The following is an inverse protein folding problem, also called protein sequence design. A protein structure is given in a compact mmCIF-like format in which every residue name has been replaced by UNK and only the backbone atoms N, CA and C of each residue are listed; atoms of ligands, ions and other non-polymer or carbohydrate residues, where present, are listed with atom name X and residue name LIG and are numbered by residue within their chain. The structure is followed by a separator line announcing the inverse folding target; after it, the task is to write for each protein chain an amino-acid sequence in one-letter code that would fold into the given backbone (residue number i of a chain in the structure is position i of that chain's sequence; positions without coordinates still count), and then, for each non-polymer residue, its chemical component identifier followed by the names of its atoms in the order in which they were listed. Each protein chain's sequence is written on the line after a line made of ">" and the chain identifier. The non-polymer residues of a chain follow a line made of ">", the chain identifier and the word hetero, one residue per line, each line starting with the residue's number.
data_IF_908326835817
#
_entry.id   IF_908326835817
#
_cell.length_a   1.000
_cell.length_b   1.000
_cell.length_c   1.000
_cell.angle_alpha   90.00
_cell.angle_beta   90.00
_cell.angle_gamma   90.00
#
_symmetry.space_group_name_H-M   'P 1'
#
loop_
_entity.id
_entity.type
_entity.pdbx_description
1 polymer ?
#
# COMPACT_ATOMS: atom_id res chain seq x y z
N UNK A 1 33.59 -28.62 2.54
CA UNK A 1 32.91 -29.01 3.07
C UNK A 1 32.01 -28.25 4.25
N UNK A 2 31.09 -26.85 3.97
CA UNK A 2 30.47 -26.67 4.83
C UNK A 2 28.93 -26.93 5.37
N UNK A 3 28.81 -28.19 6.13
CA UNK A 3 27.58 -28.50 6.34
C UNK A 3 26.95 -27.78 7.62
N UNK A 4 25.96 -26.72 6.80
CA UNK A 4 25.46 -26.12 7.85
C UNK A 4 23.62 -26.27 7.51
N UNK A 5 23.41 -27.16 8.34
CA UNK A 5 22.04 -28.06 9.19
C UNK A 5 21.68 -27.30 9.63
N UNK A 6 21.04 -25.98 9.06
CA UNK A 6 19.43 -25.02 9.72
C UNK A 6 18.61 -25.59 10.29
N UNK A 7 18.48 -26.81 10.12
CA UNK A 7 17.25 -27.82 9.89
C UNK A 7 16.64 -28.02 11.58
N UNK A 8 17.96 -27.52 12.84
CA UNK A 8 17.14 -27.40 14.02
C UNK A 8 18.09 -26.17 14.87
N UNK A 9 18.20 -25.43 13.49
CA UNK A 9 19.01 -24.17 14.51
C UNK A 9 17.88 -23.11 15.08
N UNK A 10 17.91 -22.68 16.59
CA UNK A 10 17.08 -21.71 17.62
C UNK A 10 16.69 -20.84 16.80
N UNK A 11 15.52 -20.02 16.79
CA UNK A 11 15.01 -18.87 16.18
C UNK A 11 15.70 -17.77 15.99
N UNK A 12 16.69 -17.62 17.19
CA UNK A 12 17.72 -16.07 17.05
C UNK A 12 18.64 -16.20 16.10
N UNK A 13 19.00 -17.78 15.19
CA UNK A 13 20.23 -17.61 13.92
C UNK A 13 19.12 -17.47 12.94
N UNK A 14 17.96 -17.71 12.77
CA UNK A 14 16.67 -18.15 11.76
C UNK A 14 17.01 -16.52 11.35
N UNK A 15 16.64 -15.50 12.56
CA UNK A 15 16.59 -14.42 12.55
C UNK A 15 17.50 -13.51 12.15
N UNK A 16 18.78 -13.67 12.74
CA UNK A 16 19.98 -12.72 12.44
C UNK A 16 20.40 -13.42 11.10
N UNK A 17 20.26 -14.80 10.63
CA UNK A 17 20.76 -14.11 9.17
C UNK A 17 19.95 -13.69 7.89
N UNK A 18 18.42 -13.70 8.72
CA UNK A 18 17.66 -12.89 7.82
C UNK A 18 17.73 -11.49 7.73
N UNK A 19 18.34 -10.88 8.95
CA UNK A 19 18.39 -9.60 9.26
C UNK A 19 19.80 -9.28 8.38
N UNK A 20 20.53 -9.88 8.50
CA UNK A 20 21.77 -9.66 7.54
C UNK A 20 21.93 -9.66 6.57
N UNK A 21 20.84 -10.98 5.51
CA UNK A 21 20.66 -11.44 3.99
C UNK A 21 20.13 -11.07 3.35
N UNK A 22 18.11 -10.78 4.22
CA UNK A 22 17.23 -10.08 3.71
C UNK A 22 16.24 -10.79 3.11
N UNK A 23 16.92 -12.33 3.47
CA UNK A 23 16.57 -13.52 3.11
C UNK A 23 16.17 -14.46 4.21
N UNK A 24 15.09 -14.99 3.90
CA UNK A 24 14.89 -16.16 4.77
C UNK A 24 16.47 -17.42 4.32
N UNK A 25 17.01 -18.09 5.43
CA UNK A 25 18.04 -19.45 5.10
C UNK A 25 16.72 -20.36 4.65
N UNK A 26 17.35 -21.15 3.28
CA UNK A 26 17.45 -21.87 2.59
C UNK A 26 18.62 -22.43 2.14
N UNK A 27 18.68 -24.39 1.83
CA UNK A 27 19.49 -24.51 1.31
C UNK A 27 20.23 -24.27 -0.20
N UNK A 28 19.19 -23.55 -0.84
CA UNK A 28 19.60 -23.11 -2.24
C UNK A 28 20.68 -21.67 -2.04
N UNK A 29 20.51 -21.04 -0.33
CA UNK A 29 21.43 -19.66 -0.11
C UNK A 29 23.06 -20.34 -0.04
N UNK A 30 23.25 -21.95 -0.09
CA UNK A 30 24.56 -22.23 0.11
C UNK A 30 25.46 -22.35 -1.80
N UNK A 31 24.35 -22.48 -2.75
CA UNK A 31 24.77 -22.16 -3.83
C UNK A 31 25.11 -20.61 -4.72
N UNK A 32 26.71 -20.94 -4.76
CA UNK A 32 27.38 -19.87 -4.95
C UNK A 32 26.86 -18.54 -6.53
N UNK A 33 25.94 -19.28 -6.76
CA UNK A 33 25.61 -18.93 -8.39
C UNK A 33 24.20 -18.29 -7.83
N UNK A 34 23.56 -18.66 -6.49
CA UNK A 34 22.01 -18.23 -6.61
C UNK A 34 21.85 -17.43 -5.09
N UNK A 35 21.37 -16.18 -5.75
CA UNK A 35 20.95 -15.33 -4.62
C UNK A 35 19.28 -15.02 -4.79
N UNK A 36 19.01 -15.30 -3.52
CA UNK A 36 17.52 -15.37 -3.48
C UNK A 36 17.19 -14.11 -3.27
N UNK A 37 17.28 -12.76 -3.73
CA UNK A 37 16.94 -11.82 -3.20
C UNK A 37 17.01 -10.96 -4.82
N UNK A 38 17.97 -11.35 -5.86
CA UNK A 38 17.81 -11.25 -6.59
C UNK A 38 17.13 -12.20 -7.85
N UNK A 39 16.88 -13.63 -7.91
CA UNK A 39 16.59 -14.38 -8.42
C UNK A 39 15.09 -15.32 -8.18
N UNK A 40 14.76 -14.70 -6.98
CA UNK A 40 13.33 -15.15 -6.31
C UNK A 40 12.13 -14.56 -7.11
N UNK A 41 11.50 -15.82 -8.06
CA UNK A 41 9.99 -15.37 -8.60
C UNK A 41 8.91 -14.79 -7.91
N UNK A 42 9.05 -13.88 -7.71
CA UNK A 42 7.95 -13.17 -7.21
C UNK A 42 6.38 -13.70 -7.71
N UNK A 43 6.03 -13.88 -6.89
CA UNK A 43 4.15 -14.34 -6.94
C UNK A 43 3.51 -13.11 -7.18
N UNK A 44 2.93 -13.05 -8.12
CA UNK A 44 2.27 -12.03 -8.30
C UNK A 44 0.76 -11.49 -7.70
N UNK A 45 0.29 -13.14 -6.91
CA UNK A 45 -1.06 -13.12 -6.57
C UNK A 45 -0.47 -12.51 -4.60
N UNK A 46 0.45 -12.96 -4.10
CA UNK A 46 0.58 -12.75 -2.93
C UNK A 46 1.50 -11.21 -2.78
N UNK A 47 2.18 -10.83 -3.91
CA UNK A 47 3.03 -9.56 -3.64
C UNK A 47 2.36 -7.97 -5.14
N UNK A 48 1.73 -8.47 -5.30
CA UNK A 48 0.46 -7.37 -5.71
C UNK A 48 -0.90 -6.98 -5.43
N UNK A 49 -1.42 -8.21 -4.98
CA UNK A 49 -2.52 -7.99 -5.03
C UNK A 49 -2.91 -7.84 -3.30
N UNK A 50 -2.41 -9.02 -2.60
CA UNK A 50 -2.47 -9.17 -1.24
C UNK A 50 -1.43 -8.31 -0.72
N UNK A 51 -0.21 -7.66 -1.49
CA UNK A 51 0.78 -7.05 -0.54
C UNK A 51 0.27 -6.10 -1.01
N UNK A 52 0.36 -5.31 -2.70
CA UNK A 52 0.79 -3.63 -2.92
C UNK A 52 -0.66 -3.40 -2.69
N UNK A 53 -1.82 -4.32 -3.27
CA UNK A 53 -3.26 -3.69 -3.73
C UNK A 53 -3.80 -3.33 -2.40
N UNK A 54 -3.70 -4.91 -1.44
CA UNK A 54 -3.93 -5.03 -0.07
C UNK A 54 -3.80 -3.51 1.11
N UNK A 55 -2.43 -3.24 0.78
CA UNK A 55 -1.84 -2.45 1.59
C UNK A 55 -2.64 -0.98 1.01
N UNK A 56 -2.74 -0.65 -0.39
CA UNK A 56 -3.01 0.66 -0.62
C UNK A 56 -4.05 0.53 -0.33
N UNK A 57 -5.34 -0.26 -0.36
CA UNK A 57 -6.66 -0.09 -0.11
C UNK A 57 -6.82 -0.08 1.22
N UNK A 58 -6.67 -1.53 1.83
CA UNK A 58 -6.88 -1.50 3.40
C UNK A 58 -6.08 -0.41 4.56
N UNK A 59 -4.86 -0.85 4.67
CA UNK A 59 -3.72 -0.39 5.23
C UNK A 59 -3.58 1.46 5.31
N UNK A 60 -3.68 1.84 3.88
CA UNK A 60 -3.99 3.47 3.93
C UNK A 60 -5.18 3.82 3.96
N UNK A 61 -5.73 3.91 2.91
CA UNK A 61 -6.84 4.64 2.96
C UNK A 61 -7.90 4.50 3.19
N UNK A 62 -8.49 3.09 4.04
CA UNK A 62 -9.29 2.55 5.12
C UNK A 62 -8.80 2.75 6.78
N UNK A 63 -7.75 2.78 6.78
CA UNK A 63 -7.16 2.18 8.36
C UNK A 63 -6.43 3.71 8.58
N UNK A 64 -5.91 4.32 7.67
CA UNK A 64 -5.11 5.58 7.69
C UNK A 64 -3.70 5.15 8.20
N UNK A 65 -3.48 4.29 7.82
CA UNK A 65 -1.61 4.09 8.34
C UNK A 65 -1.27 4.54 9.64
N UNK A 66 -0.31 4.51 9.34
CA UNK A 66 0.54 5.19 10.93
C UNK A 66 0.15 6.81 11.25
N UNK A 67 -0.28 7.72 10.14
CA UNK A 67 -0.30 8.82 10.57
C UNK A 67 -2.33 8.91 10.84
N UNK A 68 -3.04 7.65 11.12
CA UNK A 68 -4.48 7.54 11.38
C UNK A 68 -5.29 8.46 10.85
N UNK A 69 -5.08 9.24 9.43
CA UNK A 69 -5.59 9.89 8.50
C UNK A 69 -6.36 9.17 7.44
N UNK A 70 -7.69 8.60 7.30
CA UNK A 70 -8.65 8.18 6.70
C UNK A 70 -8.70 8.67 5.52
N UNK A 71 -7.95 8.21 4.37
CA UNK A 71 -8.91 8.84 2.82
C UNK A 71 -10.08 7.80 2.20
N UNK A 72 -10.79 7.05 2.83
CA UNK A 72 -11.62 6.42 3.02
C UNK A 72 -12.87 6.41 4.15
N UNK A 73 -13.42 7.72 4.66
CA UNK A 73 -14.16 6.83 5.76
C UNK A 73 -15.25 6.34 5.50
N UNK A 74 -15.37 5.35 6.46
CA UNK A 74 -16.98 4.42 6.56
C UNK A 74 -18.03 5.59 7.09
N UNK A 75 -19.26 5.35 6.49
CA UNK A 75 -20.35 6.13 7.25
C UNK A 75 -20.61 6.58 8.49
N UNK A 76 -21.12 7.52 9.00
CA UNK A 76 -21.50 7.60 10.43
C UNK A 76 -22.66 7.17 11.16
N UNK A 77 -22.86 6.66 12.04
CA UNK A 77 -23.75 6.05 13.23
C UNK A 77 -25.07 7.04 12.69
N UNK A 78 -24.83 8.53 12.75
CA UNK A 78 -26.11 9.56 12.10
C UNK A 78 -26.07 9.69 11.05
N UNK A 79 -25.82 8.46 10.38
CA UNK A 79 -26.80 8.13 8.98
C UNK A 79 -25.47 9.50 7.63
N UNK A 80 -24.94 9.95 7.77
CA UNK A 80 -24.12 10.55 7.41
C UNK A 80 -22.89 9.80 5.74
N UNK A 81 -23.33 9.68 4.72
CA UNK A 81 -22.88 9.35 3.65
C UNK A 81 -21.62 9.54 3.46
N UNK A 82 -20.28 9.23 3.72
CA UNK A 82 -18.69 9.19 2.95
C UNK A 82 -18.37 8.12 1.99
N UNK A 83 -17.14 8.69 1.48
CA UNK A 83 -16.40 7.99 0.20
C UNK A 83 -16.73 6.85 0.39
N UNK A 84 -17.07 5.75 1.20
CA UNK A 84 -16.88 4.17 1.39
C UNK A 84 -18.53 3.72 0.68
N UNK A 85 -19.60 4.69 1.57
CA UNK A 85 -20.78 4.05 1.31
C UNK A 85 -20.65 4.76 -0.38
N UNK A 86 -20.53 6.06 -0.88
CA UNK A 86 -20.41 6.52 -2.70
C UNK A 86 -20.11 4.99 -3.48
N UNK A 87 -18.68 4.57 -2.89
CA UNK A 87 -18.11 3.27 -3.24
C UNK A 87 -18.61 2.27 -3.26
N UNK A 88 -19.66 1.52 -2.42
CA UNK A 88 -20.34 0.62 -2.36
C UNK A 88 -21.78 1.05 -3.09
N UNK A 89 -22.17 2.36 -2.89
CA UNK A 89 -23.26 2.11 -4.31
C UNK A 89 -23.03 2.69 -5.58
N UNK A 90 -21.68 2.77 -5.80
CA UNK A 90 -21.25 2.56 -7.56
C UNK A 90 -21.19 0.85 -7.62
N UNK A 91 -20.57 0.27 -6.82
CA UNK A 91 -20.11 -1.00 -6.91
C UNK A 91 -21.42 -1.88 -7.17
N UNK A 92 -22.53 -1.44 -6.27
CA UNK A 92 -23.94 -2.30 -6.77
C UNK A 92 -24.78 -1.87 -8.14
N UNK A 93 -24.18 -1.23 -8.69
CA UNK A 93 -24.73 -0.94 -10.48
C UNK A 93 -23.94 -1.65 -11.10
N UNK A 94 -22.72 -2.69 -10.79
CA UNK A 94 -21.92 -3.01 -11.73
C UNK A 94 -23.27 -4.51 -11.74
N UNK A 95 -23.31 -4.96 -13.56
CA UNK A 95 -23.45 -6.18 -13.55
C UNK A 95 -22.26 -7.09 -14.33
N UNK A 96 -22.02 -8.27 -13.57
CA UNK A 96 -20.53 -8.99 -13.89
C UNK A 96 -20.87 -10.62 -14.24
N UNK A 97 -19.94 -10.90 -15.46
CA UNK A 97 -20.45 -12.30 -15.71
C UNK A 97 -20.21 -13.40 -14.33
N UNK A 98 -20.71 -14.59 -14.19
CA UNK A 98 -20.13 -15.60 -13.34
C UNK A 98 -18.74 -15.57 -13.39
N UNK A 99 -18.00 -15.60 -14.35
CA UNK A 99 -16.76 -15.74 -14.50
C UNK A 99 -15.78 -14.97 -13.75
N UNK A 100 -16.46 -13.90 -12.88
CA UNK A 100 -15.62 -12.93 -12.29
C UNK A 100 -15.95 -13.02 -10.80
N UNK A 101 -14.75 -12.68 -10.46
CA UNK A 101 -14.98 -12.56 -8.90
C UNK A 101 -15.81 -11.40 -8.69
N UNK A 102 -17.01 -11.72 -7.79
CA UNK A 102 -18.14 -10.99 -6.93
C UNK A 102 -17.53 -10.02 -5.35
N UNK A 103 -17.36 -8.51 -5.19
CA UNK A 103 -16.83 -8.22 -4.27
C UNK A 103 -17.65 -8.62 -3.21
N UNK A 104 -17.83 -8.66 -1.99
CA UNK A 104 -18.19 -8.36 -0.99
C UNK A 104 -19.43 -6.76 -0.52
N UNK A 105 -20.64 -6.91 -0.22
CA UNK A 105 -20.92 -5.64 -0.16
C UNK A 105 -20.84 -4.77 0.71
N UNK A 106 -20.06 -5.00 1.74
CA UNK A 106 -19.28 -3.97 2.38
C UNK A 106 -17.46 -4.06 2.59
N UNK A 107 -17.31 -4.30 1.10
CA UNK A 107 -15.50 -3.82 1.02
C UNK A 107 -15.06 -2.34 1.50
N UNK A 108 -13.76 -3.12 2.26
CA UNK A 108 -12.82 -2.04 2.99
C UNK A 108 -13.61 -1.52 4.94
N UNK A 109 -14.65 -2.21 4.78
CA UNK A 109 -15.40 -2.08 6.51
C UNK A 109 -14.91 -3.30 7.00
N UNK A 110 -14.82 -3.67 8.34
CA UNK A 110 -14.11 -4.47 9.20
C UNK A 110 -15.10 -5.67 9.24
N UNK A 111 -16.54 -5.41 8.72
CA UNK A 111 -17.86 -6.45 8.48
C UNK A 111 -17.52 -6.78 7.22
N UNK A 112 -17.02 -6.48 6.14
CA UNK A 112 -17.02 -7.37 4.96
C UNK A 112 -15.96 -8.09 4.92
N UNK A 113 -15.08 -8.47 5.79
CA UNK A 113 -14.13 -9.61 5.83
C UNK A 113 -12.87 -9.04 4.97
N UNK A 114 -11.92 -10.12 5.16
CA UNK A 114 -10.24 -10.11 4.03
C UNK A 114 -11.37 -10.27 2.73
N UNK A 115 -10.73 -10.04 1.53
CA UNK A 115 -10.99 -10.35 0.08
C UNK A 115 -9.78 -11.41 -0.11
N UNK A 116 -9.83 -12.31 -1.17
CA UNK A 116 -9.60 -13.26 -2.04
C UNK A 116 -8.78 -12.32 -3.08
N UNK A 117 -7.78 -13.13 -3.50
CA UNK A 117 -6.73 -12.67 -4.19
C UNK A 117 -7.86 -12.36 -5.55
N UNK A 118 -8.91 -13.31 -6.06
CA UNK A 118 -9.43 -12.42 -7.13
C UNK A 118 -9.70 -11.77 -6.96
N UNK A 119 -10.98 -11.56 -5.64
CA UNK A 119 -11.75 -9.94 -5.17
C UNK A 119 -10.75 -9.42 -4.97
N UNK A 120 -9.21 -9.30 -4.96
CA UNK A 120 -8.06 -8.44 -4.81
C UNK A 120 -8.02 -7.55 -6.28
N UNK A 121 -8.12 -8.51 -7.11
CA UNK A 121 -8.11 -8.43 -8.63
C UNK A 121 -8.73 -7.55 -8.93
N UNK A 122 -10.06 -8.22 -9.14
CA UNK A 122 -10.84 -7.45 -9.63
C UNK A 122 -11.69 -5.90 -8.94
N UNK A 123 -11.02 -5.85 -7.86
CA UNK A 123 -11.53 -4.32 -7.31
C UNK A 123 -10.13 -3.43 -7.52
N UNK A 124 -8.69 -4.04 -8.05
CA UNK A 124 -7.91 -3.50 -8.70
C UNK A 124 -8.21 -2.96 -9.99
N UNK A 125 -8.43 -3.87 -11.39
CA UNK A 125 -8.01 -3.77 -12.49
C UNK A 125 -9.75 -3.29 -12.74
N UNK A 126 -11.37 -4.00 -12.21
CA UNK A 126 -11.68 -3.97 -12.94
C UNK A 126 -13.38 -2.69 -12.26
N UNK A 127 -13.09 -3.12 -11.19
CA UNK A 127 -14.55 -2.24 -10.29
C UNK A 127 -13.72 -1.11 -9.82
N UNK A 128 -12.58 -0.89 -9.37
CA UNK A 128 -11.92 -0.13 -8.65
C UNK A 128 -11.32 1.34 -9.69
N UNK A 129 -10.94 1.18 -10.90
CA UNK A 129 -10.70 1.99 -12.01
C UNK A 129 -11.72 2.80 -11.99
N UNK A 130 -12.79 2.63 -11.97
CA UNK A 130 -14.53 3.42 -12.02
C UNK A 130 -14.87 3.48 -11.35
N UNK A 131 -14.77 3.06 -10.07
CA UNK A 131 -15.63 3.61 -8.70
C UNK A 131 -14.81 4.39 -7.82
N UNK A 132 -13.60 4.00 -7.59
CA UNK A 132 -12.54 4.90 -6.96
C UNK A 132 -12.14 6.08 -7.43
N UNK A 133 -11.52 6.61 -8.36
CA UNK A 133 -11.08 7.90 -8.68
C UNK A 133 -12.22 9.19 -8.57
N UNK A 134 -13.54 8.75 -8.83
CA UNK A 134 -14.58 10.43 -8.85
C UNK A 134 -14.80 10.79 -7.45
N UNK A 135 -14.50 9.57 -6.36
CA UNK A 135 -14.59 9.96 -5.03
C UNK A 135 -13.15 9.95 -4.38
N UNK A 136 -12.18 9.76 -5.02
CA UNK A 136 -10.90 10.74 -4.55
C UNK A 136 -10.60 12.04 -4.95
N UNK A 137 -10.83 12.24 -6.20
CA UNK A 137 -11.38 13.29 -6.80
C UNK A 137 -12.07 14.69 -5.91
N UNK A 138 -13.10 14.06 -5.63
CA UNK A 138 -14.17 15.14 -4.65
C UNK A 138 -13.60 15.00 -3.43
N UNK A 139 -13.26 14.50 -2.61
CA UNK A 139 -12.27 14.07 -1.42
C UNK A 139 -11.14 15.17 -1.48
N UNK A 140 -10.39 15.08 -2.49
CA UNK A 140 -9.19 16.00 -2.72
C UNK A 140 -9.72 17.33 -2.69
N UNK A 141 -10.52 18.23 -3.66
CA UNK A 141 -11.27 19.02 -3.34
C UNK A 141 -12.13 19.61 -2.24
N UNK A 142 -12.03 18.63 -1.12
CA UNK A 142 -12.97 19.12 0.07
C UNK A 142 -11.70 19.79 0.98
N UNK A 143 -12.18 21.30 1.39
CA UNK A 143 -11.13 21.99 2.53
C UNK A 143 -11.38 20.99 3.62
N UNK A 144 -10.22 21.18 4.36
CA UNK A 144 -10.10 21.03 5.80
C UNK A 144 -10.99 21.57 6.75
N UNK A 145 -12.14 21.70 7.49
CA UNK A 145 -12.56 22.71 8.30
C UNK A 145 -12.10 22.67 9.95
N UNK A 146 -11.81 24.00 9.55
CA UNK A 146 -11.26 24.67 10.48
C UNK A 146 -11.67 24.08 12.18
N UNK A 147 -10.86 23.27 12.66
CA UNK A 147 -10.45 22.77 13.88
C UNK A 147 -10.82 24.04 15.36
N UNK A 148 -11.91 23.72 16.17
CA UNK A 148 -11.80 24.65 17.17
C UNK A 148 -10.78 25.18 17.63
N UNK A 149 -9.41 24.34 17.83
CA UNK A 149 -8.18 24.60 17.96
C UNK A 149 -7.58 25.60 17.31
N UNK A 150 -7.44 25.62 15.95
CA UNK A 150 -7.28 26.96 15.04
C UNK A 150 -7.90 28.39 14.90
N UNK A 151 -9.03 28.48 15.57
CA UNK A 151 -9.78 29.81 15.51
C UNK A 151 -8.96 30.43 16.48
N UNK A 152 -8.07 30.18 17.05
CA UNK A 152 -6.88 31.01 18.31
C UNK A 152 -6.04 31.49 17.53
N UNK A 153 -5.62 30.58 16.66
CA UNK A 153 -4.19 30.77 16.27
C UNK A 153 -4.29 31.14 14.55
N UNK A 154 -4.66 32.76 14.49
CA UNK A 154 -5.18 33.10 13.16
C UNK A 154 -3.45 32.84 11.85
N UNK A 155 -2.61 33.10 12.16
CA UNK A 155 -1.44 33.01 11.52
C UNK A 155 -0.91 31.69 11.21
N UNK A 156 -1.85 31.06 11.09
CA UNK A 156 -0.95 29.19 10.45
C UNK A 156 -0.48 29.06 9.12
N UNK A 157 -0.07 28.61 8.11
CA UNK A 157 -0.22 28.16 6.59
C UNK A 157 -1.67 27.22 6.69
N UNK A 158 -2.00 27.55 5.51
CA UNK A 158 -3.03 27.05 5.55
C UNK A 158 -3.27 25.57 5.57
N UNK A 159 -4.89 24.98 6.54
CA UNK A 159 -4.80 23.57 6.30
C UNK A 159 -4.58 22.84 4.96
N UNK A 160 -4.05 21.90 5.43
CA UNK A 160 -3.22 20.91 4.18
C UNK A 160 -4.62 19.79 3.71
N UNK A 161 -4.84 20.11 2.56
CA UNK A 161 -5.80 18.64 1.87
C UNK A 161 -5.40 17.52 2.47
N UNK A 162 -6.95 16.76 2.94
CA UNK A 162 -6.63 15.51 3.54
C UNK A 162 -6.28 14.32 2.26
N UNK A 163 -6.85 14.58 1.26
CA UNK A 163 -6.40 13.52 0.20
C UNK A 163 -5.49 14.27 -1.22
N UNK A 164 -4.70 14.09 -1.55
CA UNK A 164 -3.74 14.56 -2.65
C UNK A 164 -4.32 14.92 -3.94
N UNK A 165 -4.57 15.89 -4.73
CA UNK A 165 -5.15 15.92 -6.18
C UNK A 165 -4.90 14.74 -6.78
N UNK A 166 -3.73 14.22 -7.15
CA UNK A 166 -2.85 13.27 -7.92
C UNK A 166 -2.73 11.73 -7.50
N UNK A 167 -3.92 11.76 -6.00
CA UNK A 167 -4.11 10.24 -5.40
C UNK A 167 -4.89 9.54 -6.54
N UNK A 168 -5.79 10.15 -7.52
CA UNK A 168 -6.61 9.53 -8.02
C UNK A 168 -5.76 8.84 -9.77
N UNK A 169 -5.02 10.05 -10.17
CA UNK A 169 -3.63 9.08 -10.91
C UNK A 169 -3.03 8.48 -10.37
N UNK A 170 -2.81 8.45 -9.68
CA UNK A 170 -1.54 7.22 -8.70
C UNK A 170 -1.97 6.26 -8.71
N UNK A 171 -3.31 6.15 -8.01
CA UNK A 171 -3.91 4.89 -8.16
C UNK A 171 -4.64 4.26 -9.76
N UNK A 172 -4.62 5.24 -10.71
CA UNK A 172 -4.93 4.57 -12.15
C UNK A 172 -4.11 3.86 -12.45
N UNK A 173 -2.71 4.80 -12.63
CA UNK A 173 -1.16 3.84 -12.40
C UNK A 173 -1.36 2.23 -12.24
N UNK A 174 -1.34 2.01 -10.57
CA UNK A 174 -1.15 0.61 -10.40
C UNK A 174 -2.15 0.03 -10.76
N UNK A 175 -3.33 0.63 -10.96
CA UNK A 175 -4.05 -0.41 -11.74
C UNK A 175 -4.35 -0.83 -12.90
N UNK A 176 -3.02 0.24 -14.00
CA UNK A 176 -2.71 -0.03 -15.45
C UNK A 176 -1.56 -1.21 -15.20
N UNK A 177 -0.81 -0.88 -14.00
CA UNK A 177 -0.12 -1.89 -13.97
C UNK A 177 -0.31 -3.59 -13.33
N UNK A 178 -1.13 -3.69 -12.78
CA UNK A 178 -1.69 -4.77 -12.43
C UNK A 178 -2.19 -5.20 -13.81
N UNK A 179 -2.94 -4.59 -14.47
CA UNK A 179 -3.90 -4.59 -16.31
C UNK A 179 -2.50 -5.70 -17.18
N UNK A 180 -1.66 -5.09 -16.79
CA UNK A 180 -0.09 -5.33 -17.48
C UNK A 180 0.27 -6.83 -17.00
N UNK A 181 1.00 -6.52 -15.60
CA UNK A 181 2.04 -7.71 -15.15
C UNK A 181 0.64 -8.63 -14.86
N UNK A 182 -0.38 -9.19 -14.70
CA UNK A 182 -1.39 -9.95 -14.77
C UNK A 182 -1.57 -10.28 -16.08
N UNK A 183 -1.77 -10.43 -16.76
CA UNK A 183 -1.92 -10.45 -18.37
C UNK A 183 -1.22 -11.94 -18.20
N UNK A 184 -2.45 -12.84 -18.85
CA UNK A 184 -1.75 -14.33 -19.59
C UNK A 184 -0.51 -14.01 -20.13
N UNK A 185 -0.35 -13.50 -20.97
CA UNK A 185 0.64 -13.53 -22.04
C UNK A 185 1.27 -12.13 -22.04
N UNK A 186 2.80 -11.95 -21.98
CA UNK A 186 3.56 -10.20 -21.60
C UNK A 186 4.01 -9.95 -22.97
N UNK A 187 4.01 -9.61 -23.56
CA UNK A 187 5.34 -8.64 -24.47
C UNK A 187 6.07 -7.72 -24.26
N UNK A 188 7.18 -8.05 -25.11
CA UNK A 188 8.33 -7.09 -24.31
C UNK A 188 7.92 -5.62 -23.98
N UNK A 189 7.59 -4.83 -25.09
CA UNK A 189 6.97 -3.76 -24.74
C UNK A 189 6.00 -3.29 -23.97
N UNK A 190 5.32 -4.68 -23.60
CA UNK A 190 3.91 -4.14 -22.87
C UNK A 190 4.91 -4.40 -21.02
N UNK A 191 6.18 -5.51 -21.03
CA UNK A 191 6.60 -5.08 -19.79
C UNK A 191 7.73 -3.87 -19.52
N UNK A 192 8.30 -3.09 -20.64
CA UNK A 192 8.48 -1.80 -20.46
C UNK A 192 7.90 -1.16 -19.86
N UNK A 193 6.54 -1.01 -20.34
CA UNK A 193 5.22 -0.09 -20.49
C UNK A 193 5.23 -0.62 -18.79
N UNK A 194 4.71 -1.31 -18.70
CA UNK A 194 4.12 -2.06 -17.43
C UNK A 194 5.53 -1.22 -15.93
N UNK A 195 7.02 -1.41 -16.27
CA UNK A 195 8.04 -1.43 -15.22
C UNK A 195 8.17 0.14 -15.11
N UNK A 196 8.27 0.82 -16.17
CA UNK A 196 7.65 2.40 -15.94
C UNK A 196 7.03 3.10 -15.42
N UNK A 197 5.42 2.67 -15.54
CA UNK A 197 4.37 2.94 -15.28
C UNK A 197 4.46 2.64 -13.59
N UNK A 198 5.12 1.64 -13.11
CA UNK A 198 5.32 1.24 -11.86
C UNK A 198 6.33 2.06 -10.89
N UNK A 199 7.64 2.44 -11.50
CA UNK A 199 8.13 3.06 -11.51
C UNK A 199 7.28 4.61 -10.97
N UNK A 200 6.62 5.09 -11.67
CA UNK A 200 5.80 6.00 -11.70
C UNK A 200 5.26 6.02 -10.85
N UNK A 201 4.30 4.70 -10.44
CA UNK A 201 3.44 4.63 -9.29
C UNK A 201 4.25 5.39 -8.39
N UNK A 202 5.49 4.09 -8.05
CA UNK A 202 5.97 3.98 -6.26
C UNK A 202 6.75 5.72 -5.81
N UNK A 203 6.88 6.58 -7.28
CA UNK A 203 7.87 7.91 -7.21
C UNK A 203 6.21 8.70 -6.18
N UNK A 204 5.71 8.64 -7.39
CA UNK A 204 4.12 9.55 -7.07
C UNK A 204 3.64 9.14 -5.82
N UNK A 205 4.12 7.51 -5.46
CA UNK A 205 3.27 7.61 -4.27
C UNK A 205 3.79 7.78 -3.02
N UNK A 206 4.87 8.54 -3.10
CA UNK A 206 5.79 9.26 -1.89
C UNK A 206 5.31 10.38 -1.90
N UNK A 207 4.72 10.99 -3.09
CA UNK A 207 4.84 12.95 -2.81
C UNK A 207 3.03 12.67 -2.45
N UNK A 208 2.23 11.69 -2.69
CA UNK A 208 1.01 11.45 -2.07
C UNK A 208 0.36 11.53 -0.90
N UNK A 209 1.88 10.99 -0.13
CA UNK A 209 2.02 10.39 0.92
C UNK A 209 2.98 11.49 2.41
N UNK A 210 3.23 12.52 1.65
CA UNK A 210 4.30 13.18 1.76
C UNK A 210 3.39 14.38 2.54
N UNK A 211 2.14 14.91 1.76
CA UNK A 211 1.39 15.81 1.98
C UNK A 211 0.63 15.66 4.00
N UNK A 212 0.29 14.84 3.51
CA UNK A 212 0.17 14.01 5.16
C UNK A 212 1.52 14.17 6.21
N UNK A 213 2.93 13.98 6.00
CA UNK A 213 3.51 14.50 7.09
C UNK A 213 3.88 15.89 7.23
N UNK A 214 3.51 16.33 8.33
CA UNK A 214 3.76 17.45 9.28
C UNK A 214 5.59 17.58 9.11
N UNK A 215 6.04 18.32 8.27
CA UNK A 215 7.67 18.62 8.30
C UNK A 215 7.77 18.95 9.35
N UNK A 216 8.30 18.52 10.93
CA UNK A 216 9.31 19.21 11.56
C UNK A 216 10.56 18.95 11.22
N UNK A 217 11.09 20.34 10.51
CA UNK A 217 12.37 20.70 10.14
C UNK A 217 12.91 20.25 11.40
N UNK A 218 13.66 19.63 11.58
CA UNK A 218 15.32 19.72 12.45
C UNK A 218 16.90 19.48 11.67
N UNK A 219 17.18 20.92 11.45
CA UNK A 219 18.64 21.07 10.94
C UNK A 219 18.96 20.20 9.43
N UNK A 220 18.10 20.54 8.47
CA UNK A 220 18.98 20.81 7.28
C UNK A 220 19.49 19.98 6.14
N UNK A 221 19.14 18.76 6.46
CA UNK A 221 19.72 17.35 5.66
C UNK A 221 17.98 16.62 5.46
N UNK A 222 17.91 16.36 3.67
CA UNK A 222 16.95 15.40 3.68
C UNK A 222 17.11 14.31 4.08
N UNK A 223 17.27 13.13 5.05
CA UNK A 223 17.76 11.91 5.20
C UNK A 223 16.72 10.56 4.91
N UNK A 224 16.34 10.38 3.63
CA UNK A 224 15.76 9.07 3.71
C UNK A 224 16.00 8.06 4.45
N UNK A 225 15.91 8.12 6.23
CA UNK A 225 15.73 6.98 7.05
C UNK A 225 14.66 5.70 7.01
N UNK A 226 14.74 5.09 6.06
CA UNK A 226 14.04 3.28 6.54
C UNK A 226 14.65 3.48 7.82
N UNK A 227 13.70 3.38 9.04
CA UNK A 227 14.19 3.43 10.13
C UNK A 227 14.11 1.72 10.20
N UNK A 228 15.87 0.98 10.25
CA UNK A 228 16.16 -0.21 10.62
C UNK A 228 16.10 -0.36 11.95
N UNK A 229 15.59 -1.23 12.82
CA UNK A 229 15.40 -0.95 14.18
C UNK A 229 17.12 -1.29 14.78
N UNK A 230 17.73 -0.24 15.28
CA UNK A 230 18.71 -0.02 16.12
C UNK A 230 18.46 -1.26 17.45
N UNK A 231 19.42 -2.05 17.75
CA UNK A 231 20.05 -3.02 18.31
C UNK A 231 20.35 -2.50 19.55
N UNK A 232 19.01 -2.88 21.10
CA UNK A 232 19.80 -2.61 21.82
C UNK A 232 20.97 -3.45 22.85
N UNK A 233 22.05 -2.82 22.71
CA UNK A 233 23.24 -3.72 23.47
C UNK A 233 23.45 -2.51 24.53
N UNK A 234 23.17 -2.12 25.72
CA UNK A 234 23.91 -1.01 26.79
C UNK A 234 25.40 -2.52 27.08
N UNK A 235 26.15 -2.54 26.92
CA UNK A 235 27.18 -2.35 28.18
C UNK A 235 27.25 -2.12 28.46
N UNK A 236 26.93 -2.40 29.99
CA UNK A 236 27.64 -2.32 31.48
C UNK A 236 27.98 -3.14 31.94
N UNK A 237 29.62 -2.90 32.43
CA UNK A 237 30.83 -3.14 33.03
C UNK A 237 30.63 -3.67 34.15
N UNK A 238 30.44 -4.45 35.02
CA UNK A 238 31.08 -4.74 36.09
C UNK A 238 31.54 -6.50 36.31
#
# INVERSE_FOLDING_TARGET
>A
MYRFEMENAPPNQAQKYFNKHGARWSEFNRLSYYDPVTMAVIDPMHTFLQGLMKTQWYHMWVLGGKDKVKVLRAGTEAGVKRELDEIHAGLATFEMPVSSARLPSQVGEPAGGSLTSDEWRALGVLYGPAAIPPVLLKAAQEQPKPTRRNRTQAEGPAPKPRVHPDAASNYLKLAAVLKIFLRRELRDTELVRGTELFLEYVEEYGQVRQTTRTITYQQGNPCWCFSSPSPIYSSSSR
#
